data_IF_357721315896
#
_entry.id   IF_357721315896
#
_cell.length_a   1.000
_cell.length_b   1.000
_cell.length_c   1.000
_cell.angle_alpha   90.00
_cell.angle_beta   90.00
_cell.angle_gamma   90.00
#
_symmetry.space_group_name_H-M   'P 1'
#
loop_
_entity.id
_entity.type
_entity.pdbx_description
1 polymer ?
#
# COMPACT_ATOMS: atom_id res chain seq x y z
N UNK A 1 -27.22 36.23 14.58
CA UNK A 1 -27.34 35.05 13.78
C UNK A 1 -25.77 34.60 12.74
N UNK A 2 -25.26 34.34 13.26
CA UNK A 2 -23.76 34.39 12.40
C UNK A 2 -24.11 33.16 10.85
N UNK A 3 -23.08 33.62 10.15
CA UNK A 3 -23.02 32.70 8.99
C UNK A 3 -22.91 30.81 9.26
N UNK A 4 -22.43 30.68 10.47
CA UNK A 4 -21.59 30.02 11.21
C UNK A 4 -23.42 28.87 11.67
N UNK A 5 -24.20 29.40 12.09
CA UNK A 5 -25.20 28.77 12.87
C UNK A 5 -26.16 28.71 11.80
N UNK A 6 -26.23 28.99 10.45
CA UNK A 6 -27.30 28.43 9.66
C UNK A 6 -26.53 27.16 8.55
N UNK A 7 -25.02 26.89 9.17
CA UNK A 7 -25.05 26.22 8.42
C UNK A 7 -24.65 24.76 9.43
N UNK A 8 -24.40 25.06 10.78
CA UNK A 8 -25.10 23.86 11.29
C UNK A 8 -26.31 23.11 11.81
N UNK A 9 -27.48 24.43 11.41
CA UNK A 9 -28.89 23.98 11.23
C UNK A 9 -29.12 23.33 10.41
N UNK A 10 -28.26 23.02 9.09
CA UNK A 10 -28.59 22.28 7.65
C UNK A 10 -28.25 21.01 7.97
N UNK A 11 -27.55 20.63 8.84
CA UNK A 11 -26.95 19.17 9.26
C UNK A 11 -28.04 17.90 9.87
N UNK A 12 -28.55 17.43 9.11
CA UNK A 12 -29.31 16.40 9.54
C UNK A 12 -28.53 15.90 10.92
N UNK A 13 -30.16 15.71 11.82
CA UNK A 13 -29.69 15.22 13.34
C UNK A 13 -28.41 14.09 13.62
N UNK A 14 -28.90 12.90 12.87
CA UNK A 14 -28.62 12.00 12.34
C UNK A 14 -27.16 11.68 12.55
N UNK A 15 -26.66 12.74 11.47
CA UNK A 15 -25.36 13.23 11.30
C UNK A 15 -24.08 13.47 12.49
N UNK A 16 -24.61 14.14 12.99
CA UNK A 16 -23.99 14.82 14.72
C UNK A 16 -24.14 13.85 15.29
N UNK A 17 -25.22 13.27 15.65
CA UNK A 17 -25.15 11.81 16.55
C UNK A 17 -24.03 11.14 16.37
N UNK A 18 -23.85 10.44 14.87
CA UNK A 18 -22.86 9.80 14.26
C UNK A 18 -21.45 10.13 14.45
N UNK A 19 -21.16 11.55 14.34
CA UNK A 19 -19.77 12.27 14.01
C UNK A 19 -19.40 12.28 15.66
N UNK A 20 -20.37 12.34 16.62
CA UNK A 20 -19.92 12.31 18.17
C UNK A 20 -19.72 10.95 18.83
N UNK A 21 -20.70 9.51 18.24
CA UNK A 21 -20.72 8.50 18.59
C UNK A 21 -18.88 7.75 18.30
N UNK A 22 -18.66 8.63 17.14
CA UNK A 22 -17.33 7.75 16.38
C UNK A 22 -16.30 8.57 16.81
N UNK A 23 -16.30 10.14 17.19
CA UNK A 23 -15.55 10.46 18.14
C UNK A 23 -15.07 10.39 19.61
N UNK A 24 -15.85 9.93 20.19
CA UNK A 24 -16.32 8.96 21.54
C UNK A 24 -15.64 7.64 21.45
N UNK A 25 -15.62 7.11 20.61
CA UNK A 25 -14.77 5.70 20.15
C UNK A 25 -13.58 5.62 19.92
N UNK A 26 -13.31 7.18 19.23
CA UNK A 26 -11.94 6.86 18.35
C UNK A 26 -11.03 7.42 19.76
N UNK A 27 -11.66 8.29 20.67
CA UNK A 27 -10.87 8.48 22.06
C UNK A 27 -10.91 7.19 22.81
N UNK A 28 -12.00 6.61 23.26
CA UNK A 28 -11.87 5.31 23.97
C UNK A 28 -10.70 4.38 23.30
N UNK A 29 -10.34 4.34 22.33
CA UNK A 29 -9.08 3.46 21.67
C UNK A 29 -8.21 4.07 21.88
N UNK A 30 -8.23 5.29 21.83
CA UNK A 30 -6.42 6.11 22.05
C UNK A 30 -6.62 5.65 23.85
N UNK A 31 -7.58 6.08 24.54
CA UNK A 31 -7.40 5.39 25.94
C UNK A 31 -6.30 4.41 26.55
N UNK A 32 -7.33 3.46 25.66
CA UNK A 32 -7.30 1.97 26.15
C UNK A 32 -5.25 1.71 25.95
N UNK A 33 -4.86 2.43 24.91
CA UNK A 33 -3.83 2.06 24.35
C UNK A 33 -2.88 2.45 25.05
N UNK A 34 -3.19 4.12 25.74
CA UNK A 34 -2.45 4.82 26.44
C UNK A 34 -2.02 4.34 28.28
N UNK A 35 -3.79 3.32 28.57
CA UNK A 35 -2.97 2.28 30.23
C UNK A 35 -2.11 1.59 30.07
N UNK A 36 -1.81 0.63 28.57
CA UNK A 36 -1.61 -0.35 28.73
C UNK A 36 0.51 0.34 29.26
N UNK A 37 0.84 -0.65 30.06
CA UNK A 37 1.78 0.13 30.59
C UNK A 37 3.08 -0.41 29.79
N UNK A 38 3.76 0.45 29.35
CA UNK A 38 5.35 0.76 28.33
C UNK A 38 6.27 1.12 29.06
N UNK A 39 7.66 0.06 29.28
CA UNK A 39 8.85 0.11 30.01
C UNK A 39 9.97 0.15 28.72
N UNK A 40 11.01 1.37 29.05
CA UNK A 40 12.30 1.42 28.24
C UNK A 40 13.14 0.06 28.87
N UNK A 41 13.13 -1.51 29.06
CA UNK A 41 13.68 -2.67 29.34
C UNK A 41 14.81 -2.82 28.57
N UNK A 42 16.09 -3.45 29.07
CA UNK A 42 17.04 -4.47 28.67
C UNK A 42 17.02 -5.75 28.64
N UNK A 43 17.03 -6.48 27.63
CA UNK A 43 15.93 -7.95 27.41
C UNK A 43 16.94 -8.72 26.75
N UNK A 44 16.92 -10.09 27.34
CA UNK A 44 17.84 -11.01 26.15
C UNK A 44 17.45 -11.12 24.65
N UNK A 45 18.80 -11.59 24.11
CA UNK A 45 18.16 -11.33 22.49
C UNK A 45 17.66 -12.70 22.65
N UNK A 46 18.23 -13.87 23.08
CA UNK A 46 17.48 -15.20 22.76
C UNK A 46 16.04 -15.13 23.70
N UNK A 47 15.36 -14.24 24.12
CA UNK A 47 14.90 -14.69 24.76
C UNK A 47 13.03 -13.80 24.01
N UNK A 48 13.87 -13.28 23.17
CA UNK A 48 12.82 -13.05 21.09
C UNK A 48 12.62 -13.61 20.84
N UNK A 49 11.24 -13.84 20.63
CA UNK A 49 10.40 -14.91 19.50
C UNK A 49 9.76 -13.71 18.57
N UNK A 50 10.14 -14.09 17.28
CA UNK A 50 9.14 -13.89 15.71
C UNK A 50 7.56 -13.51 16.15
N UNK A 51 7.16 -12.96 15.47
CA UNK A 51 5.45 -13.01 15.07
C UNK A 51 5.35 -13.65 14.32
N UNK A 52 4.70 -14.86 13.91
CA UNK A 52 4.38 -15.48 13.05
C UNK A 52 3.09 -14.94 12.40
N UNK A 53 2.86 -13.89 12.76
CA UNK A 53 1.77 -13.30 12.15
C UNK A 53 2.37 -11.79 11.41
N UNK A 54 3.54 -11.55 11.78
CA UNK A 54 4.00 -10.51 10.65
C UNK A 54 4.08 -10.66 9.35
N UNK A 55 3.48 -9.89 8.31
CA UNK A 55 2.76 -10.34 7.17
C UNK A 55 4.77 -9.54 6.28
N UNK A 56 5.26 -8.97 6.60
CA UNK A 56 6.29 -8.61 6.38
C UNK A 56 7.61 -9.41 6.57
N UNK A 57 7.81 -10.44 6.49
CA UNK A 57 9.03 -10.95 7.62
C UNK A 57 9.66 -10.83 6.44
N UNK A 58 10.93 -10.91 6.43
CA UNK A 58 12.52 -11.01 5.59
C UNK A 58 13.51 -12.00 5.79
N UNK A 59 13.96 -12.59 4.83
CA UNK A 59 14.86 -13.69 5.06
C UNK A 59 16.09 -13.33 5.61
N UNK A 60 16.95 -14.26 6.32
CA UNK A 60 17.68 -13.65 7.44
C UNK A 60 19.12 -13.91 6.63
N UNK A 61 19.34 -14.49 5.71
CA UNK A 61 20.63 -13.78 4.32
C UNK A 61 20.24 -12.58 3.59
N UNK A 62 19.22 -11.66 3.89
CA UNK A 62 19.27 -10.96 2.99
C UNK A 62 20.40 -9.99 3.27
N UNK A 63 21.10 -9.43 1.90
CA UNK A 63 22.00 -8.39 1.84
C UNK A 63 21.89 -7.02 2.63
N UNK A 64 20.03 -6.75 3.03
CA UNK A 64 20.27 -5.79 3.79
C UNK A 64 20.27 -6.06 5.11
N UNK A 65 20.58 -6.98 5.52
CA UNK A 65 20.13 -7.11 6.90
C UNK A 65 21.96 -7.26 7.30
N UNK A 66 22.87 -7.62 6.23
CA UNK A 66 24.20 -7.96 6.67
C UNK A 66 24.26 -6.18 7.15
N UNK A 67 24.18 -5.24 5.98
CA UNK A 67 24.15 -3.86 6.08
C UNK A 67 23.84 -3.55 7.16
N UNK A 68 23.02 -3.44 7.77
CA UNK A 68 22.13 -3.03 8.67
C UNK A 68 22.70 -3.67 10.09
N UNK A 69 23.40 -4.93 10.40
CA UNK A 69 24.50 -5.06 11.23
C UNK A 69 25.83 -4.41 11.25
N UNK A 70 25.93 -4.37 10.02
CA UNK A 70 27.19 -3.69 10.12
C UNK A 70 27.46 -1.48 10.39
N UNK A 71 26.39 -1.53 10.32
CA UNK A 71 25.50 -0.10 11.01
C UNK A 71 25.42 -0.14 11.96
N UNK A 72 24.87 -1.37 12.83
CA UNK A 72 24.34 -1.28 13.96
C UNK A 72 25.92 -1.57 14.81
N UNK A 73 26.81 -2.10 14.39
CA UNK A 73 27.80 -2.27 14.86
C UNK A 73 28.38 -0.87 14.76
N UNK A 74 29.35 -0.15 13.83
CA UNK A 74 29.86 0.94 14.34
C UNK A 74 28.95 2.01 15.10
N UNK A 75 27.56 2.19 14.80
CA UNK A 75 26.73 3.28 15.40
C UNK A 75 26.13 3.50 16.96
N UNK A 76 25.59 1.75 17.05
CA UNK A 76 24.42 1.12 18.25
C UNK A 76 23.22 0.86 17.64
N UNK A 77 22.35 0.58 18.12
CA UNK A 77 20.93 0.65 17.90
C UNK A 77 20.27 1.90 17.50
N UNK A 78 20.25 2.60 16.83
CA UNK A 78 19.69 4.22 17.29
C UNK A 78 17.85 3.90 17.45
N UNK A 79 17.27 2.77 16.94
CA UNK A 79 15.95 2.88 17.17
C UNK A 79 15.41 1.64 18.07
N UNK A 80 14.93 2.19 19.08
CA UNK A 80 14.46 0.57 20.08
C UNK A 80 13.65 -0.52 19.18
N UNK A 81 13.67 -2.14 19.66
CA UNK A 81 12.69 -3.28 18.82
C UNK A 81 11.33 -2.84 20.02
N UNK A 82 10.42 -2.93 19.69
CA UNK A 82 8.73 -3.14 20.44
C UNK A 82 8.71 -4.59 20.56
N UNK A 83 8.55 -4.84 21.84
CA UNK A 83 7.88 -6.26 22.27
C UNK A 83 6.96 -6.15 23.28
N UNK A 84 6.06 -7.52 23.43
CA UNK A 84 5.36 -8.04 24.50
C UNK A 84 5.96 -9.09 25.41
N UNK A 85 6.18 -8.52 26.59
CA UNK A 85 6.55 -9.70 27.21
C UNK A 85 5.41 -10.64 27.75
N UNK A 86 5.64 -12.26 27.44
CA UNK A 86 4.74 -13.26 27.51
C UNK A 86 5.12 -13.82 29.36
N UNK A 87 4.07 -14.30 30.08
CA UNK A 87 4.19 -14.75 31.13
C UNK A 87 5.21 -15.59 31.08
N UNK A 88 5.64 -16.47 30.69
CA UNK A 88 7.07 -17.54 30.83
C UNK A 88 8.61 -16.64 30.59
N UNK A 89 8.07 -15.43 30.44
CA UNK A 89 9.25 -14.42 30.47
C UNK A 89 10.22 -14.53 29.36
N UNK A 90 10.04 -14.79 27.91
CA UNK A 90 9.58 -14.73 27.00
C UNK A 90 8.85 -13.38 26.38
N UNK A 91 9.20 -12.73 24.93
CA UNK A 91 9.24 -11.63 24.38
C UNK A 91 8.57 -11.82 23.03
N UNK A 92 7.06 -11.39 22.90
CA UNK A 92 7.11 -11.29 21.35
C UNK A 92 7.40 -10.57 20.38
N UNK A 93 8.19 -10.24 19.58
CA UNK A 93 8.74 -9.06 18.84
C UNK A 93 7.53 -8.35 18.19
N UNK A 94 7.07 -7.00 18.21
CA UNK A 94 6.04 -6.48 17.72
C UNK A 94 6.42 -5.78 16.46
N UNK A 95 7.92 -4.90 16.32
CA UNK A 95 8.18 -4.22 15.60
C UNK A 95 9.65 -4.33 15.58
N UNK A 96 10.92 -4.28 14.58
CA UNK A 96 12.07 -4.19 14.39
C UNK A 96 12.32 -5.32 14.05
N UNK A 97 11.92 -6.46 13.10
CA UNK A 97 12.43 -7.66 13.11
C UNK A 97 14.02 -7.40 11.98
N UNK A 98 13.69 -6.90 11.08
CA UNK A 98 14.97 -6.44 10.56
C UNK A 98 16.30 -6.30 11.66
N UNK A 99 16.35 -5.69 12.46
CA UNK A 99 17.16 -5.03 13.46
C UNK A 99 17.31 -6.32 14.71
N UNK A 100 16.30 -7.42 15.45
CA UNK A 100 16.55 -8.08 15.65
C UNK A 100 17.38 -9.34 15.03
N UNK A 101 17.40 -9.59 13.41
CA UNK A 101 18.65 -10.77 12.68
C UNK A 101 19.09 -10.16 12.67
N UNK A 102 19.56 -8.48 12.45
CA UNK A 102 21.14 -8.25 12.26
C UNK A 102 21.81 -8.32 13.57
N UNK A 103 21.19 -8.10 14.65
CA UNK A 103 21.72 -8.46 16.10
C UNK A 103 22.35 -9.74 16.17
N UNK A 104 21.47 -10.39 16.22
CA UNK A 104 21.56 -12.14 16.05
C UNK A 104 22.99 -12.56 14.86
N UNK A 105 22.96 -11.56 14.11
CA UNK A 105 24.19 -11.58 13.24
C UNK A 105 25.46 -11.25 13.52
N UNK A 106 25.41 -10.26 14.14
CA UNK A 106 26.52 -9.44 15.36
C UNK A 106 26.72 -10.07 16.71
N UNK A 107 25.91 -10.84 17.46
CA UNK A 107 25.91 -12.12 18.56
C UNK A 107 26.71 -13.11 17.78
N UNK A 108 26.11 -13.58 16.40
CA UNK A 108 27.22 -15.07 15.52
C UNK A 108 28.38 -14.49 15.63
N UNK A 109 28.89 -13.49 14.75
CA UNK A 109 30.32 -12.87 14.47
C UNK A 109 30.87 -12.80 16.06
N UNK A 110 30.76 -11.76 16.82
CA UNK A 110 31.09 -12.02 18.98
C UNK A 110 31.66 -13.32 19.07
N UNK A 111 30.36 -14.75 18.52
CA UNK A 111 30.53 -15.76 19.47
C UNK A 111 32.26 -16.41 18.36
N UNK A 112 31.74 -16.07 17.18
CA UNK A 112 32.57 -16.45 16.67
C UNK A 112 34.48 -16.37 16.72
N UNK A 113 34.09 -15.57 17.00
CA UNK A 113 35.82 -14.17 17.51
C UNK A 113 36.22 -14.65 18.81
N UNK A 114 35.31 -14.94 19.87
CA UNK A 114 35.51 -15.62 20.95
C UNK A 114 34.78 -16.74 21.32
N UNK A 115 35.66 -17.71 20.94
CA UNK A 115 34.97 -19.25 21.54
C UNK A 115 35.09 -19.78 22.71
N UNK A 116 35.48 -18.83 23.67
CA UNK A 116 35.79 -19.43 24.96
C UNK A 116 34.97 -19.07 25.64
N UNK A 117 34.08 -18.08 25.65
CA UNK A 117 33.09 -16.73 25.93
C UNK A 117 33.45 -16.45 27.15
N UNK A 118 34.87 -16.08 27.04
CA UNK A 118 35.38 -15.74 28.37
C UNK A 118 35.12 -13.67 28.17
N UNK A 119 34.61 -13.14 27.38
CA UNK A 119 34.31 -11.74 26.90
C UNK A 119 32.72 -11.66 27.18
N UNK A 120 32.34 -10.44 27.97
CA UNK A 120 30.91 -10.56 28.20
C UNK A 120 30.47 -10.11 26.68
N UNK A 121 29.48 -10.74 25.89
CA UNK A 121 28.85 -10.56 24.51
C UNK A 121 28.49 -9.05 24.76
N UNK A 122 28.89 -8.30 23.74
CA UNK A 122 27.96 -6.83 23.62
C UNK A 122 26.33 -6.89 23.03
N UNK A 123 25.79 -8.26 22.79
CA UNK A 123 24.55 -8.13 21.68
C UNK A 123 23.96 -8.91 22.22
N UNK A 124 24.65 -9.70 23.52
CA UNK A 124 23.63 -10.61 24.41
C UNK A 124 22.13 -9.46 24.74
N UNK A 125 22.27 -8.78 25.11
CA UNK A 125 21.44 -7.65 25.10
C UNK A 125 20.78 -6.93 24.71
N UNK A 126 19.41 -6.18 24.42
CA UNK A 126 19.02 -5.25 23.58
C UNK A 126 18.39 -4.30 24.10
N UNK A 127 18.08 -3.53 24.17
CA UNK A 127 16.97 -2.23 24.40
C UNK A 127 15.43 -2.04 23.62
N UNK A 128 14.70 -2.06 24.62
CA UNK A 128 13.71 -2.25 23.48
C UNK A 128 12.47 -1.99 24.55
N UNK A 129 11.39 -1.28 23.81
CA UNK A 129 10.34 -0.73 24.67
C UNK A 129 8.97 -1.89 24.61
N UNK A 130 9.23 -2.00 25.89
CA UNK A 130 7.97 -3.43 26.43
C UNK A 130 7.17 -3.19 26.79
N UNK A 131 6.04 -4.01 26.33
CA UNK A 131 4.16 -4.06 26.82
C UNK A 131 4.42 -4.95 27.30
N UNK A 132 3.25 -5.01 28.38
CA UNK A 132 2.98 -5.94 29.38
C UNK A 132 1.85 -6.14 29.48
N UNK A 133 1.21 -7.37 29.66
CA UNK A 133 -0.31 -7.51 30.08
C UNK A 133 -1.78 -7.23 28.61
N UNK A 134 -0.54 -7.34 27.42
CA UNK A 134 -1.34 -7.17 26.17
C UNK A 134 -2.04 -8.30 25.82
N UNK A 135 -3.28 -8.64 25.26
CA UNK A 135 -4.00 -9.94 24.69
C UNK A 135 -3.35 -9.81 23.27
N UNK A 136 -3.64 -10.73 22.44
CA UNK A 136 -3.64 -11.09 21.14
C UNK A 136 -3.91 -10.10 20.21
N UNK A 137 -4.99 -9.87 20.52
CA UNK A 137 -6.14 -8.70 19.41
C UNK A 137 -4.59 -7.43 19.62
N UNK A 138 -4.13 -7.02 20.91
CA UNK A 138 -3.84 -5.86 20.99
C UNK A 138 -2.42 -6.36 20.28
N UNK A 139 -1.82 -7.07 20.72
CA UNK A 139 -0.33 -7.29 19.89
C UNK A 139 -0.87 -7.29 18.39
N UNK A 140 -1.46 -8.21 17.49
CA UNK A 140 -1.53 -7.83 16.51
C UNK A 140 -1.98 -6.36 16.11
N UNK A 141 -3.01 -5.63 16.23
CA UNK A 141 -3.07 -4.12 16.22
C UNK A 141 -1.69 -3.33 16.59
N UNK A 142 -1.30 -3.57 17.08
CA UNK A 142 0.12 -2.86 17.53
C UNK A 142 1.23 -3.36 16.23
N UNK A 143 1.63 -4.71 16.10
CA UNK A 143 2.34 -4.86 15.01
C UNK A 143 1.35 -4.95 13.66
N UNK A 144 0.43 -4.65 13.10
CA UNK A 144 0.16 -3.53 11.78
C UNK A 144 0.46 -2.43 11.74
N UNK A 145 -0.20 -1.69 12.65
CA UNK A 145 -0.21 0.00 12.78
C UNK A 145 1.56 0.14 12.92
N UNK A 146 2.64 -0.85 13.97
CA UNK A 146 3.64 -0.30 12.89
C UNK A 146 4.56 -0.57 11.85
N UNK A 147 3.73 -1.38 11.23
CA UNK A 147 4.45 -1.27 10.13
C UNK A 147 3.61 -0.58 9.09
N UNK A 148 2.27 -0.54 9.55
CA UNK A 148 1.99 0.59 8.16
C UNK A 148 2.66 1.98 8.48
N UNK A 149 2.88 2.26 9.96
CA UNK A 149 3.51 3.51 10.11
C UNK A 149 4.62 3.73 9.22
N UNK A 150 5.59 2.47 9.47
CA UNK A 150 7.14 2.14 9.37
C UNK A 150 7.06 2.77 7.46
N UNK A 151 6.55 1.65 6.81
CA UNK A 151 6.20 1.10 5.56
C UNK A 151 5.44 2.04 4.61
N UNK A 152 4.33 2.83 5.10
CA UNK A 152 3.08 3.61 4.37
C UNK A 152 2.51 2.32 3.63
N UNK A 153 2.15 2.83 2.07
CA UNK A 153 1.71 1.70 1.23
C UNK A 153 2.85 1.28 0.29
N UNK A 154 4.16 1.21 0.68
CA UNK A 154 4.93 0.89 -0.48
C UNK A 154 5.19 -0.64 -0.10
N UNK A 155 5.09 -1.44 -1.01
CA UNK A 155 5.08 -2.44 -1.39
C UNK A 155 4.42 -3.79 -2.00
N UNK A 156 4.22 -4.93 -1.29
CA UNK A 156 2.92 -5.73 -2.16
C UNK A 156 1.68 -5.41 -1.86
N UNK A 157 0.93 -5.08 -3.09
CA UNK A 157 -0.66 -4.77 -2.61
C UNK A 157 -1.03 -5.93 -1.85
N UNK A 158 -0.93 -7.31 -2.27
CA UNK A 158 -1.57 -8.23 -1.43
C UNK A 158 -1.36 -8.14 0.23
N UNK A 159 0.07 -7.66 0.47
CA UNK A 159 0.72 -7.58 2.11
C UNK A 159 -0.16 -6.71 2.69
N UNK A 160 -0.41 -5.48 1.69
CA UNK A 160 -0.73 -4.11 2.52
C UNK A 160 -2.18 -4.46 2.83
N UNK A 161 -3.02 -5.21 1.67
CA UNK A 161 -4.38 -5.27 1.88
C UNK A 161 -4.81 -5.97 3.31
N UNK A 162 -4.32 -7.31 3.14
CA UNK A 162 -4.06 -7.88 4.09
C UNK A 162 -3.87 -7.65 5.47
N UNK A 163 -3.05 -6.36 5.41
CA UNK A 163 -2.44 -5.90 6.92
C UNK A 163 -3.62 -5.12 7.41
N UNK A 164 -4.33 -4.38 6.62
CA UNK A 164 -5.19 -3.00 6.60
C UNK A 164 -6.37 -3.74 7.14
N UNK A 165 -7.18 -4.74 6.42
CA UNK A 165 -7.78 -5.28 6.42
C UNK A 165 -8.10 -6.02 8.21
N UNK A 166 -7.30 -6.69 8.83
CA UNK A 166 -6.82 -7.76 9.68
C UNK A 166 -6.52 -6.46 10.53
N UNK A 167 -5.96 -5.13 10.61
CA UNK A 167 -5.81 -3.95 11.64
C UNK A 167 -7.20 -3.51 11.73
N UNK A 168 -8.45 -3.58 10.65
CA UNK A 168 -9.43 -2.76 10.79
C UNK A 168 -10.24 -3.73 11.34
N UNK A 169 -10.33 -5.17 11.69
CA UNK A 169 -11.51 -6.72 11.99
C UNK A 169 -11.00 -6.65 13.87
N UNK A 170 -9.10 -6.39 13.78
CA UNK A 170 -9.04 -6.58 15.05
C UNK A 170 -9.49 -5.16 16.00
N UNK A 171 -9.13 -4.41 15.24
CA UNK A 171 -9.95 -2.66 16.33
C UNK A 171 -11.41 -3.22 16.42
N UNK A 172 -12.27 -3.80 15.63
CA UNK A 172 -13.63 -3.61 16.03
C UNK A 172 -13.92 -5.15 16.92
N UNK A 173 -13.05 -6.12 16.71
CA UNK A 173 -13.18 -6.74 17.66
C UNK A 173 -12.90 -6.89 18.77
N UNK A 174 -11.59 -6.11 19.28
CA UNK A 174 -11.16 -5.51 20.51
C UNK A 174 -12.08 -4.81 21.23
N UNK A 175 -12.60 -3.51 20.51
CA UNK A 175 -13.04 -2.54 21.05
C UNK A 175 -14.70 -2.43 20.63
N UNK A 176 -15.25 -3.19 19.88
CA UNK A 176 -16.57 -3.70 20.02
C UNK A 176 -17.39 -2.52 19.46
N UNK A 177 -16.35 -1.67 18.15
CA UNK A 177 -16.89 -0.67 17.84
C UNK A 177 -17.11 -1.36 16.31
N UNK A 178 -17.77 -0.28 15.05
CA UNK A 178 -18.11 -0.12 13.96
C UNK A 178 -17.02 -0.15 12.83
N UNK A 179 -17.64 -0.76 12.03
CA UNK A 179 -15.87 -0.73 10.96
C UNK A 179 -15.77 1.25 10.99
N UNK A 180 -16.43 1.72 10.68
CA UNK A 180 -16.43 3.28 10.50
C UNK A 180 -15.66 3.62 11.82
N UNK A 181 -16.14 3.87 12.85
CA UNK A 181 -15.17 4.06 14.12
C UNK A 181 -13.68 3.68 13.82
N UNK A 182 -13.60 2.36 13.47
CA UNK A 182 -12.34 1.80 13.40
C UNK A 182 -11.38 2.52 12.14
N UNK A 183 -12.05 2.60 10.78
CA UNK A 183 -11.31 3.44 9.78
C UNK A 183 -11.38 5.09 10.38
N UNK A 184 -12.06 5.67 11.11
CA UNK A 184 -11.73 6.74 11.47
C UNK A 184 -10.71 6.80 12.66
N UNK A 185 -10.47 5.67 13.59
CA UNK A 185 -9.22 5.75 14.23
C UNK A 185 -8.06 5.59 12.89
N UNK A 186 -8.27 4.50 13.10
CA UNK A 186 -6.94 4.07 11.55
C UNK A 186 -6.38 5.18 10.80
N UNK A 187 -7.23 6.41 9.95
CA UNK A 187 -7.11 7.56 9.57
C UNK A 187 -5.94 8.28 10.14
N UNK A 188 -6.40 8.41 11.41
CA UNK A 188 -6.12 9.37 12.83
C UNK A 188 -4.53 8.98 13.28
N UNK A 189 -4.38 7.72 12.90
CA UNK A 189 -3.23 7.53 13.35
C UNK A 189 -2.13 6.82 12.21
N UNK A 190 -2.59 7.21 11.02
CA UNK A 190 -1.33 6.67 9.80
C UNK A 190 -1.70 7.89 9.20
N UNK A 191 -2.44 8.89 9.45
CA UNK A 191 -2.66 10.53 8.97
C UNK A 191 -3.20 10.11 6.69
N UNK A 192 -3.06 8.65 6.54
CA UNK A 192 -4.38 8.40 5.21
C UNK A 192 -4.89 9.34 4.75
N UNK A 193 -5.26 9.57 3.66
CA UNK A 193 -5.99 10.18 2.95
C UNK A 193 -7.52 9.33 3.35
N UNK A 194 -8.95 10.30 3.01
CA UNK A 194 -9.57 9.75 2.84
C UNK A 194 -10.25 8.47 1.50
N UNK A 195 -9.62 9.24 0.68
CA UNK A 195 -9.58 8.24 -0.28
C UNK A 195 -8.65 6.91 -0.33
N UNK A 196 -7.40 7.02 0.07
CA UNK A 196 -6.28 6.16 0.74
C UNK A 196 -7.15 4.92 1.22
N UNK A 197 -7.77 5.52 2.45
CA UNK A 197 -8.73 4.43 3.34
C UNK A 197 -9.73 3.94 2.58
N UNK A 198 -10.74 4.80 1.94
CA UNK A 198 -11.93 3.74 1.48
C UNK A 198 -11.26 3.11 0.01
N UNK A 199 -10.20 3.51 -0.49
CA UNK A 199 -9.93 2.42 -1.38
C UNK A 199 -9.64 0.85 -0.97
N UNK A 200 -9.32 0.75 0.33
CA UNK A 200 -8.80 -0.76 0.94
C UNK A 200 -9.90 -1.10 1.46
N UNK A 201 -10.68 0.10 2.18
CA UNK A 201 -11.67 -0.68 2.94
C UNK A 201 -13.19 -0.96 1.77
N UNK A 202 -13.07 -0.66 0.78
CA UNK A 202 -14.20 -0.95 -0.45
C UNK A 202 -13.44 -2.20 -0.97
N UNK A 203 -12.39 -3.14 -1.09
CA UNK A 203 -12.17 -3.83 -1.20
C UNK A 203 -12.85 -5.14 -0.42
N UNK A 204 -12.79 -4.84 0.90
CA UNK A 204 -13.23 -5.88 1.87
C UNK A 204 -14.71 -5.47 1.47
N UNK A 205 -15.44 -4.39 1.48
CA UNK A 205 -17.16 -4.34 1.92
C UNK A 205 -18.21 -4.96 0.66
N UNK A 206 -16.83 -4.78 -0.84
CA UNK A 206 -17.64 -4.24 -2.16
C UNK A 206 -17.45 -5.76 -2.42
N UNK A 207 -16.63 -6.56 -2.38
CA UNK A 207 -16.02 -7.55 -3.56
C UNK A 207 -16.79 -9.00 -2.56
N UNK A 208 -17.27 -9.80 -3.26
CA UNK A 208 -17.62 -11.49 -3.10
C UNK A 208 -16.16 -12.34 -3.04
N UNK A 209 -15.92 -13.21 -2.40
CA UNK A 209 -14.89 -13.58 -1.60
C UNK A 209 -14.11 -14.55 -3.15
N UNK A 210 -14.77 -15.02 -4.23
CA UNK A 210 -14.37 -15.43 -5.27
C UNK A 210 -13.16 -14.25 -5.71
N UNK A 211 -13.86 -12.96 -6.15
CA UNK A 211 -12.79 -11.83 -6.41
C UNK A 211 -11.73 -11.77 -5.94
N UNK A 212 -11.83 -11.68 -4.22
CA UNK A 212 -10.86 -11.59 -3.21
C UNK A 212 -9.64 -12.33 -4.14
N UNK A 213 -10.22 -13.61 -3.92
CA UNK A 213 -9.45 -14.72 -4.26
C UNK A 213 -8.60 -14.86 -5.13
N UNK A 214 -9.25 -14.65 -6.52
CA UNK A 214 -8.30 -13.63 -7.68
C UNK A 214 -7.33 -12.66 -7.62
N UNK A 215 -7.75 -11.75 -6.43
CA UNK A 215 -6.84 -10.97 -6.72
C UNK A 215 -5.96 -11.58 -5.42
N UNK A 216 -5.88 -12.34 -4.60
CA UNK A 216 -4.77 -13.22 -3.69
C UNK A 216 -3.79 -14.32 -4.05
N UNK A 217 -4.73 -15.08 -5.20
CA UNK A 217 -3.94 -15.91 -6.28
C UNK A 217 -2.94 -15.45 -7.70
N UNK A 218 -3.19 -13.89 -7.42
CA UNK A 218 -2.59 -13.14 -8.87
C UNK A 218 -2.87 -12.91 -9.98
N UNK A 219 -4.26 -13.88 -10.00
CA UNK A 219 -5.09 -13.92 -11.47
C UNK A 219 -5.82 -12.22 -12.16
N UNK A 220 -5.97 -11.38 -10.92
CA UNK A 220 -6.33 -9.77 -11.10
C UNK A 220 -5.43 -8.86 -10.03
N UNK A 221 -4.62 -8.16 -10.59
CA UNK A 221 -4.28 -6.92 -9.73
C UNK A 221 -4.95 -6.21 -9.10
N UNK A 222 -4.41 -5.51 -7.66
CA UNK A 222 -5.77 -4.69 -6.74
C UNK A 222 -6.27 -3.84 -7.75
N UNK A 223 -5.82 -2.89 -8.71
CA UNK A 223 -6.45 -2.06 -9.35
C UNK A 223 -7.12 -2.56 -9.97
N UNK A 224 -7.61 -3.63 -10.57
CA UNK A 224 -8.48 -4.31 -11.30
C UNK A 224 -9.56 -4.94 -10.16
N UNK A 225 -9.03 -5.50 -9.31
CA UNK A 225 -10.50 -6.25 -8.32
C UNK A 225 -11.06 -4.69 -7.66
N UNK A 226 -10.33 -3.27 -7.53
CA UNK A 226 -11.20 -2.18 -7.10
C UNK A 226 -12.12 -1.68 -8.10
N UNK A 227 -11.89 -2.22 -9.37
CA UNK A 227 -12.90 -1.50 -10.59
C UNK A 227 -14.02 -2.33 -10.74
N UNK A 228 -14.15 -3.48 -9.94
CA UNK A 228 -15.11 -4.33 -10.12
C UNK A 228 -16.24 -3.90 -8.89
N UNK A 229 -15.37 -3.30 -7.71
CA UNK A 229 -16.44 -2.96 -6.44
C UNK A 229 -17.63 -2.36 -6.69
N UNK A 230 -17.74 -1.75 -7.99
CA UNK A 230 -19.11 -0.89 -7.99
C UNK A 230 -20.37 -1.71 -9.02
N UNK A 231 -19.93 -2.89 -9.12
CA UNK A 231 -20.93 -4.43 -9.00
C UNK A 231 -21.51 -4.88 -8.18
N UNK A 232 -22.69 -5.20 -8.08
CA UNK A 232 -23.56 -6.26 -7.63
C UNK A 232 -22.82 -7.17 -7.22
N UNK A 233 -23.21 -8.11 -5.82
CA UNK A 233 -22.99 -9.17 -5.97
C UNK A 233 -23.25 -10.34 -7.00
N UNK A 234 -23.98 -10.60 -7.43
CA UNK A 234 -24.86 -11.15 -9.03
C UNK A 234 -24.06 -10.96 -9.58
N UNK A 235 -23.64 -9.55 -10.48
CA UNK A 235 -23.26 -9.11 -11.81
C UNK A 235 -21.38 -9.66 -11.04
N UNK A 236 -21.21 -9.77 -10.08
CA UNK A 236 -19.79 -10.31 -9.48
C UNK A 236 -19.03 -12.02 -9.95
N UNK A 237 -20.46 -12.36 -9.67
CA UNK A 237 -21.08 -13.85 -9.77
C UNK A 237 -20.83 -13.94 -11.52
N UNK A 238 -21.33 -13.21 -12.35
CA UNK A 238 -21.23 -13.55 -13.46
C UNK A 238 -19.92 -13.69 -14.11
N UNK A 239 -19.27 -12.53 -13.60
CA UNK A 239 -17.61 -11.74 -13.95
C UNK A 239 -16.89 -13.35 -13.55
N UNK A 240 -17.38 -13.71 -12.15
CA UNK A 240 -16.55 -15.18 -12.12
C UNK A 240 -16.21 -16.17 -12.59
N UNK A 241 -17.88 -16.49 -13.18
CA UNK A 241 -17.94 -17.25 -14.03
C UNK A 241 -17.18 -17.10 -15.55
N UNK A 242 -17.21 -16.02 -15.85
CA UNK A 242 -16.34 -16.05 -17.12
C UNK A 242 -14.84 -15.93 -17.34
N UNK A 243 -14.67 -15.80 -15.84
CA UNK A 243 -13.39 -15.66 -15.30
C UNK A 243 -12.51 -17.38 -15.70
N UNK A 244 -13.26 -18.00 -15.06
CA UNK A 244 -12.97 -19.53 -14.76
C UNK A 244 -13.24 -20.07 -16.03
N UNK A 245 -14.22 -19.72 -16.72
CA UNK A 245 -14.23 -20.50 -18.39
C UNK A 245 -12.69 -20.01 -18.94
N UNK A 246 -12.36 -18.56 -18.87
CA UNK A 246 -11.21 -18.27 -19.57
C UNK A 246 -10.06 -19.02 -19.21
N UNK A 247 -9.92 -18.94 -17.69
CA UNK A 247 -8.38 -19.90 -17.17
C UNK A 247 -8.60 -21.76 -18.08
N UNK A 248 -9.89 -22.12 -18.11
CA UNK A 248 -10.21 -23.36 -18.83
C UNK A 248 -10.11 -23.56 -20.17
N UNK A 249 -10.30 -22.61 -21.16
CA UNK A 249 -9.91 -22.20 -22.49
C UNK A 249 -8.44 -21.90 -22.82
N UNK A 250 -8.03 -21.23 -21.90
CA UNK A 250 -6.04 -21.08 -22.24
C UNK A 250 -5.76 -22.31 -21.78
N UNK A 251 -5.94 -23.38 -22.02
CA UNK A 251 -5.33 -25.18 -21.25
C UNK A 251 -4.11 -24.79 -20.87
N UNK A 252 -3.74 -23.82 -19.67
CA UNK A 252 -2.84 -24.03 -19.20
C UNK A 252 -1.24 -22.94 -19.66
N UNK A 253 -1.96 -22.32 -20.77
CA UNK A 253 -1.31 -21.29 -21.60
C UNK A 253 -1.39 -19.64 -20.56
N UNK A 254 -0.34 -19.25 -20.20
CA UNK A 254 -0.44 -18.22 -18.85
C UNK A 254 -0.52 -16.73 -19.95
N UNK A 255 0.20 -16.86 -20.79
CA UNK A 255 0.09 -15.53 -21.67
C UNK A 255 -1.68 -15.23 -22.39
N UNK A 256 -2.48 -16.80 -22.88
CA UNK A 256 -3.28 -16.18 -23.09
C UNK A 256 -4.54 -15.84 -22.17
N UNK A 257 -4.45 -16.76 -21.01
CA UNK A 257 -4.94 -16.61 -19.85
C UNK A 257 -5.09 -15.31 -19.26
N UNK A 258 -4.06 -14.40 -18.97
CA UNK A 258 -3.95 -13.63 -18.60
C UNK A 258 -4.79 -12.40 -19.72
N UNK A 259 -4.15 -12.44 -21.19
CA UNK A 259 -4.76 -11.95 -22.19
C UNK A 259 -6.36 -11.87 -21.89
N UNK A 260 -7.23 -13.06 -21.61
CA UNK A 260 -8.48 -13.17 -21.44
C UNK A 260 -8.93 -12.38 -20.10
N UNK A 261 -8.50 -12.66 -18.87
CA UNK A 261 -8.58 -12.42 -17.64
C UNK A 261 -8.51 -10.79 -17.80
N UNK A 262 -7.90 -10.18 -18.26
CA UNK A 262 -7.37 -8.67 -18.65
C UNK A 262 -9.02 -8.10 -19.81
N UNK A 263 -8.74 -8.73 -20.47
CA UNK A 263 -10.29 -8.40 -21.58
C UNK A 263 -11.40 -8.58 -20.45
N UNK A 264 -11.73 -9.33 -19.75
CA UNK A 264 -13.06 -10.13 -19.38
C UNK A 264 -13.24 -8.44 -18.23
N UNK A 265 -12.06 -8.36 -17.22
CA UNK A 265 -11.95 -7.58 -16.04
C UNK A 265 -11.90 -6.09 -16.67
N UNK A 266 -11.38 -5.23 -17.89
CA UNK A 266 -11.80 -4.50 -18.64
C UNK A 266 -13.33 -3.85 -18.61
N UNK A 267 -13.79 -5.35 -19.31
CA UNK A 267 -15.65 -4.78 -20.12
C UNK A 267 -15.92 -4.95 -18.63
N UNK A 268 -16.16 -5.83 -17.24
CA UNK A 268 -16.46 -5.62 -16.42
C UNK A 268 -16.52 -4.20 -15.99
N UNK A 269 -15.40 -3.65 -15.34
CA UNK A 269 -14.74 -2.55 -15.05
C UNK A 269 -15.49 -1.27 -16.17
N UNK A 270 -15.66 -1.15 -16.99
CA UNK A 270 -16.24 -0.82 -18.39
C UNK A 270 -17.81 -0.61 -17.89
N UNK A 271 -18.40 -2.02 -17.85
CA UNK A 271 -19.84 -1.86 -17.35
C UNK A 271 -20.65 -1.30 -16.02
N UNK A 272 -19.58 -1.27 -14.93
CA UNK A 272 -19.41 -0.85 -13.45
C UNK A 272 -19.43 0.45 -13.64
N UNK A 273 -19.22 1.08 -14.61
CA UNK A 273 -19.11 2.32 -14.64
C UNK A 273 -20.13 3.05 -15.48
N UNK A 274 -21.27 2.28 -15.90
CA UNK A 274 -22.25 3.02 -16.55
C UNK A 274 -23.35 2.84 -15.95
N UNK A 275 -24.40 3.34 -16.13
CA UNK A 275 -26.05 3.55 -15.33
C UNK A 275 -27.15 2.48 -16.45
N UNK A 276 -26.75 2.79 -17.63
CA UNK A 276 -27.85 2.19 -18.78
C UNK A 276 -26.94 1.01 -19.56
N UNK A 277 -27.86 -0.04 -20.10
CA UNK A 277 -27.00 -0.79 -20.70
C UNK A 277 -25.81 -2.09 -19.95
N UNK A 278 -25.57 -1.83 -18.82
CA UNK A 278 -25.00 -2.48 -17.53
C UNK A 278 -25.17 -3.94 -17.77
N UNK A 279 -26.43 -4.41 -17.69
CA UNK A 279 -26.63 -5.48 -18.15
C UNK A 279 -26.35 -6.39 -18.98
N UNK A 280 -26.05 -5.80 -20.30
CA UNK A 280 -26.42 -6.21 -21.62
C UNK A 280 -24.74 -6.28 -21.79
N UNK A 281 -23.84 -5.60 -20.83
CA UNK A 281 -22.48 -5.46 -21.11
C UNK A 281 -21.86 -6.89 -20.53
N UNK A 282 -22.21 -6.68 -19.33
CA UNK A 282 -21.97 -8.14 -18.31
C UNK A 282 -22.75 -9.36 -19.50
N UNK A 283 -23.75 -9.71 -19.38
CA UNK A 283 -24.09 -10.22 -20.36
C UNK A 283 -23.36 -10.62 -21.60
N UNK A 284 -22.70 -10.10 -22.00
CA UNK A 284 -21.35 -10.16 -23.22
C UNK A 284 -19.93 -10.63 -22.91
N UNK A 285 -19.63 -10.56 -21.35
CA UNK A 285 -18.50 -10.83 -20.57
C UNK A 285 -17.94 -11.94 -21.08
N UNK A 286 -18.79 -13.21 -21.74
CA UNK A 286 -18.30 -14.53 -22.23
C UNK A 286 -17.86 -14.40 -23.88
N UNK A 287 -18.57 -13.36 -24.73
CA UNK A 287 -18.03 -13.27 -26.03
C UNK A 287 -16.47 -12.47 -25.97
N UNK A 288 -16.37 -11.95 -24.96
CA UNK A 288 -14.63 -11.18 -24.46
C UNK A 288 -13.53 -12.84 -25.01
N UNK A 289 -13.67 -14.10 -24.29
CA UNK A 289 -13.56 -14.96 -24.59
C UNK A 289 -13.30 -15.34 -25.98
N UNK A 290 -14.91 -16.08 -26.68
CA UNK A 290 -14.67 -16.17 -28.20
C UNK A 290 -14.18 -15.46 -28.58
N UNK A 291 -14.41 -13.88 -28.54
CA UNK A 291 -13.78 -13.28 -30.32
C UNK A 291 -12.24 -13.30 -30.29
N UNK A 292 -12.02 -14.70 -31.60
CA UNK A 292 -10.54 -14.39 -31.78
C UNK A 292 -9.72 -12.88 -31.33
N UNK A 293 -8.54 -13.21 -30.69
CA UNK A 293 -7.73 -12.26 -31.02
C UNK A 293 -7.42 -12.55 -32.18
N UNK A 294 -7.61 -11.49 -33.36
CA UNK A 294 -6.20 -11.26 -34.26
C UNK A 294 -5.21 -11.08 -33.82
N UNK A 295 -4.73 -12.09 -33.83
CA UNK A 295 -3.38 -11.94 -33.16
C UNK A 295 -2.67 -10.59 -33.78
N UNK A 296 -2.92 -9.54 -33.80
CA UNK A 296 -1.71 -8.60 -34.48
C UNK A 296 -0.56 -8.99 -33.76
N UNK A 297 0.40 -9.25 -34.89
CA UNK A 297 2.02 -9.56 -34.43
C UNK A 297 1.88 -8.64 -33.00
N UNK A 298 2.62 -9.67 -32.22
CA UNK A 298 3.17 -9.04 -30.52
C UNK A 298 4.25 -7.80 -30.87
N UNK A 299 4.69 -7.40 -32.04
CA UNK A 299 5.17 -6.00 -32.25
C UNK A 299 4.28 -5.00 -32.40
N UNK A 300 3.67 -5.14 -33.16
CA UNK A 300 2.49 -3.80 -33.46
C UNK A 300 1.75 -3.30 -31.89
N UNK A 301 0.97 -4.29 -31.14
CA UNK A 301 0.48 -4.23 -29.69
C UNK A 301 1.94 -3.34 -28.34
N UNK A 302 2.83 -3.42 -28.46
CA UNK A 302 4.30 -3.23 -27.87
C UNK A 302 4.19 -1.97 -28.04
N UNK A 303 4.20 -1.14 -30.09
CA UNK A 303 4.62 -0.34 -30.24
C UNK A 303 3.24 0.82 -29.89
N UNK A 304 2.37 0.37 -30.49
CA UNK A 304 0.75 0.99 -29.18
C UNK A 304 1.32 1.10 -27.83
N UNK A 305 1.56 0.52 -26.69
CA UNK A 305 1.10 1.02 -26.11
C UNK A 305 2.54 1.78 -26.11
N UNK A 306 3.49 1.83 -26.19
CA UNK A 306 4.57 2.49 -25.93
C UNK A 306 4.40 4.25 -26.62
N UNK A 307 4.00 3.74 -27.93
CA UNK A 307 3.03 4.88 -28.38
C UNK A 307 2.03 5.77 -28.00
N UNK A 308 1.08 5.21 -27.00
CA UNK A 308 0.49 5.64 -26.28
C UNK A 308 0.48 6.08 -24.83
N UNK A 309 1.78 5.18 -24.54
CA UNK A 309 1.97 5.84 -23.13
C UNK A 309 3.10 7.45 -23.58
N UNK A 310 3.85 7.27 -24.25
CA UNK A 310 4.60 8.24 -25.07
C UNK A 310 3.68 9.96 -25.48
N UNK A 311 2.27 9.49 -25.99
CA UNK A 311 1.77 10.57 -26.28
C UNK A 311 1.07 11.49 -24.90
N UNK A 312 0.60 9.80 -23.58
CA UNK A 312 0.18 10.94 -22.39
C UNK A 312 1.35 11.26 -21.67
N UNK A 313 2.21 10.78 -21.88
CA UNK A 313 3.57 11.67 -21.47
C UNK A 313 3.65 13.05 -21.76
N UNK A 314 3.38 13.25 -22.57
CA UNK A 314 3.80 14.26 -23.77
C UNK A 314 2.85 15.36 -23.49
N UNK A 315 1.68 14.97 -23.73
CA UNK A 315 0.21 15.57 -22.97
C UNK A 315 0.91 16.03 -21.35
N UNK A 316 0.78 15.35 -20.88
CA UNK A 316 1.11 15.85 -19.41
C UNK A 316 2.04 16.68 -19.45
N UNK A 317 2.91 16.61 -19.86
CA UNK A 317 4.26 17.53 -19.96
C UNK A 317 3.93 19.08 -20.78
N UNK A 318 3.55 18.99 -21.50
CA UNK A 318 2.16 19.87 -22.00
C UNK A 318 1.73 20.79 -21.38
N UNK A 319 0.61 20.30 -21.12
CA UNK A 319 -0.21 20.82 -19.87
C UNK A 319 0.05 21.70 -18.49
N UNK A 320 1.64 20.80 -17.92
CA UNK A 320 2.20 21.18 -17.33
C UNK A 320 3.12 22.47 -17.75
N UNK A 321 3.38 22.83 -18.72
CA UNK A 321 4.47 23.55 -19.49
C UNK A 321 3.42 24.75 -19.29
N UNK A 322 1.98 24.56 -19.72
CA UNK A 322 0.56 25.72 -20.27
C UNK A 322 0.18 26.09 -18.97
N UNK A 323 0.27 25.22 -17.96
CA UNK A 323 -0.21 25.71 -16.37
C UNK A 323 0.72 26.99 -15.92
N UNK A 324 2.42 26.62 -16.12
CA UNK A 324 3.50 27.42 -15.94
C UNK A 324 3.28 28.62 -16.28
N UNK A 325 2.86 29.01 -18.32
CA UNK A 325 3.20 29.75 -18.70
C UNK A 325 2.11 30.99 -18.38
N UNK A 326 0.79 30.46 -18.66
CA UNK A 326 -0.47 30.91 -17.92
C UNK A 326 -0.33 31.54 -16.77
N UNK A 327 0.94 31.39 -16.02
CA UNK A 327 0.85 32.10 -14.32
C UNK A 327 2.25 32.93 -14.33
N UNK A 328 1.61 34.50 -14.62
CA UNK A 328 2.59 35.33 -14.26
C UNK A 328 3.38 35.04 -12.76
N UNK A 329 2.53 34.40 -12.08
CA UNK A 329 3.31 34.15 -10.82
C UNK A 329 4.25 32.96 -10.76
N UNK A 330 3.90 32.17 -11.03
CA UNK A 330 4.75 30.97 -11.35
C UNK A 330 6.11 30.89 -12.29
N UNK A 331 5.37 31.53 -13.52
CA UNK A 331 7.09 32.36 -14.09
C UNK A 331 7.88 33.30 -13.80
N UNK A 332 7.64 34.37 -12.73
CA UNK A 332 8.59 35.09 -11.82
C UNK A 332 8.92 34.52 -10.63
N UNK A 333 8.80 33.31 -10.05
CA UNK A 333 9.09 32.05 -9.11
C UNK A 333 10.40 31.16 -10.13
N UNK A 334 10.19 30.85 -11.07
CA UNK A 334 11.10 30.48 -11.78
C UNK A 334 12.05 30.93 -12.58
N UNK A 335 12.01 32.23 -12.96
CA UNK A 335 12.95 33.28 -13.12
C UNK A 335 13.87 33.59 -12.17
N UNK A 336 13.42 33.55 -10.72
CA UNK A 336 14.36 34.23 -9.23
C UNK A 336 14.68 32.58 -8.90
N UNK A 337 14.25 31.48 -9.45
CA UNK A 337 15.05 30.08 -8.90
C UNK A 337 16.34 30.23 -10.12
N UNK A 338 16.06 30.36 -11.08
CA UNK A 338 17.05 30.24 -12.86
C UNK A 338 18.30 31.62 -11.86
N UNK A 339 17.92 32.83 -11.36
CA UNK A 339 18.82 33.27 -11.08
C UNK A 339 19.54 33.16 -10.06
N UNK A 340 19.11 32.73 -9.20
CA UNK A 340 19.47 32.32 -7.87
C UNK A 340 20.40 31.43 -8.11
N UNK A 341 20.35 30.51 -8.76
CA UNK A 341 21.09 29.13 -9.34
C UNK A 341 22.76 29.67 -10.11
N UNK A 342 22.03 30.74 -10.71
CA UNK A 342 24.00 31.45 -11.08
C UNK A 342 23.95 30.76 -12.34
N UNK A 343 23.49 29.67 -13.06
CA UNK A 343 24.16 28.67 -14.20
C UNK A 343 22.99 28.54 -15.29
N UNK A 344 21.40 29.24 -15.29
CA UNK A 344 21.14 29.04 -16.24
C UNK A 344 20.67 27.68 -17.22
N UNK A 345 20.89 27.00 -15.69
CA UNK A 345 20.47 25.46 -15.68
C UNK A 345 18.82 24.92 -16.31
N UNK A 346 17.80 25.86 -16.13
CA UNK A 346 16.39 25.76 -16.52
C UNK A 346 16.24 26.09 -17.32
N UNK A 347 17.00 27.08 -17.86
CA UNK A 347 16.57 27.58 -19.59
C UNK A 347 17.50 26.79 -20.25
N UNK A 348 18.78 25.84 -20.13
CA UNK A 348 19.73 25.21 -20.94
C UNK A 348 17.99 23.98 -21.29
N UNK A 349 17.94 23.64 -20.12
CA UNK A 349 17.36 22.12 -19.89
C UNK A 349 15.95 22.18 -20.90
N UNK A 350 15.27 23.52 -20.86
CA UNK A 350 14.04 23.83 -21.73
C UNK A 350 14.45 23.82 -23.07
N UNK A 351 15.26 24.22 -23.57
CA UNK A 351 16.16 24.28 -24.99
C UNK A 351 16.19 23.24 -25.21
N UNK A 352 17.16 21.87 -24.31
CA UNK A 352 17.45 21.20 -24.90
C UNK A 352 15.92 19.78 -25.32
N UNK A 353 14.93 19.82 -24.20
CA UNK A 353 13.57 19.49 -24.41
C UNK A 353 13.07 20.07 -25.55
N UNK A 354 13.08 21.72 -25.60
CA UNK A 354 12.63 21.32 -27.03
C UNK A 354 12.86 21.15 -28.21
N UNK A 355 14.66 21.22 -28.46
CA UNK A 355 14.97 20.79 -29.53
C UNK A 355 15.05 18.97 -29.64
N UNK A 356 15.02 18.31 -28.24
CA UNK A 356 14.91 16.68 -28.91
C UNK A 356 13.16 16.69 -29.27
N UNK A 357 12.32 17.64 -28.81
CA UNK A 357 11.16 17.06 -29.11
C UNK A 357 10.69 17.11 -30.52
N UNK A 358 11.41 18.79 -31.12
CA UNK A 358 11.96 18.92 -32.32
C UNK A 358 11.89 17.83 -33.19
N UNK A 359 13.45 17.53 -33.32
CA UNK A 359 14.05 15.90 -33.86
C UNK A 359 12.82 14.79 -33.60
N UNK A 360 12.04 14.51 -32.39
CA UNK A 360 11.66 13.28 -32.51
C UNK A 360 10.10 13.39 -33.74
N UNK A 361 9.74 14.77 -33.81
CA UNK A 361 8.58 15.53 -34.34
C UNK A 361 9.38 15.06 -35.84
N UNK A 362 10.09 15.02 -36.73
CA UNK A 362 10.44 15.19 -37.68
C UNK A 362 11.21 13.69 -38.02
N UNK A 363 11.40 12.60 -36.96
CA UNK A 363 11.55 11.32 -37.16
C UNK A 363 10.41 11.04 -37.25
N UNK A 364 9.23 11.38 -36.66
CA UNK A 364 7.49 10.44 -36.64
C UNK A 364 6.95 11.18 -38.47
N UNK A 365 7.53 12.77 -38.98
CA UNK A 365 7.12 12.73 -40.24
C UNK A 365 7.55 11.96 -41.05
N UNK A 366 8.93 11.85 -41.29
CA UNK A 366 9.65 11.43 -41.95
C UNK A 366 9.85 9.82 -42.07
N UNK A 367 8.91 8.99 -41.35
CA UNK A 367 8.44 7.47 -41.42
C UNK A 367 9.96 6.76 -41.12
N UNK A 368 11.18 7.38 -40.62
CA UNK A 368 11.90 6.59 -40.11
C UNK A 368 11.81 6.01 -38.49
#
# INVERSE_FOLDING_TARGET
MGKLDKLKSQIPQGSQELSTKNHLAKTEIAMSFQNEGTELTRILLRNIEFNPHNLWSCNDDDESIRQLADAIERNGLLHNIVVSQREDGTFMLLSGERRVKALRLLQKREQESDPTGQKAHKWDRVQAQTYTGLDELSELIILDEANIMVRGLSGDAKTIQACISRYLDNLQAKFQVDRRAAEAYFKSRTQMTDSTVQRYTQFDKSLIDDVKEFFQNGTISHAQALSLCPLEPSEQVLYVNAINKAIQMSNGDKALEHTYVTRITDRAAQAARMTNGREDKLARLEEAIISPVHAKPAGDVAVRTQKATLIRKYEKVTFDLSKITSSKRRLNSLRKMDAADGDGSIVESLDKLAKEAAELADLLRNGQ
#
